data_IF_262334318733
#
_entry.id   IF_262334318733
#
_cell.length_a   1.000
_cell.length_b   1.000
_cell.length_c   1.000
_cell.angle_alpha   90.00
_cell.angle_beta   90.00
_cell.angle_gamma   90.00
#
_symmetry.space_group_name_H-M   'P 1'
#
loop_
_entity.id
_entity.type
_entity.pdbx_description
1 polymer ?
#
# COMPACT_ATOMS: atom_id res chain seq x y z
N UNK A 1 11.42 -12.86 -12.98
CA UNK A 1 12.11 -12.77 -12.30
C UNK A 1 13.28 -11.62 -11.92
N UNK A 2 13.03 -10.47 -12.98
CA UNK A 2 13.96 -9.20 -12.15
C UNK A 2 12.88 -8.43 -11.51
N UNK A 3 11.23 -8.22 -11.32
CA UNK A 3 10.70 -7.63 -10.47
C UNK A 3 10.72 -7.86 -9.41
N UNK A 4 10.70 -9.21 -9.07
CA UNK A 4 10.34 -9.69 -7.92
C UNK A 4 11.02 -9.77 -6.57
N UNK A 5 12.33 -9.28 -7.27
CA UNK A 5 13.60 -8.49 -5.84
C UNK A 5 13.12 -7.71 -5.32
N UNK A 6 12.95 -6.63 -6.70
CA UNK A 6 13.08 -4.77 -5.87
C UNK A 6 11.27 -4.85 -5.15
N UNK A 7 10.20 -5.57 -5.78
CA UNK A 7 9.22 -5.66 -5.63
C UNK A 7 9.09 -6.49 -4.08
N UNK A 8 9.80 -7.33 -3.72
CA UNK A 8 10.50 -7.55 -2.53
C UNK A 8 10.64 -6.82 -1.36
N UNK A 9 11.78 -6.01 -2.01
CA UNK A 9 12.51 -5.11 -1.33
C UNK A 9 11.67 -3.75 -0.64
N UNK A 10 10.97 -3.04 -1.84
CA UNK A 10 10.00 -2.29 -1.34
C UNK A 10 8.72 -3.04 -0.57
N UNK A 11 8.21 -4.03 -1.01
CA UNK A 11 7.47 -4.60 0.39
C UNK A 11 7.84 -4.84 1.81
N UNK A 12 9.10 -5.13 2.08
CA UNK A 12 9.95 -5.70 2.88
C UNK A 12 10.21 -4.40 3.75
N UNK A 13 10.71 -3.45 3.18
CA UNK A 13 10.55 -2.16 3.76
C UNK A 13 9.99 -1.19 4.24
N UNK A 14 8.48 -1.65 3.64
CA UNK A 14 7.28 -0.76 4.22
C UNK A 14 6.83 -1.92 5.17
N UNK A 15 7.21 -3.06 5.27
CA UNK A 15 6.73 -4.25 5.93
C UNK A 15 7.69 -4.25 7.67
N UNK A 16 8.83 -4.27 7.28
CA UNK A 16 9.70 -4.56 8.62
C UNK A 16 11.01 -4.35 9.02
N UNK A 17 10.83 -3.40 10.21
CA UNK A 17 12.69 -3.39 10.79
C UNK A 17 12.06 -4.73 11.41
N UNK A 18 13.14 -5.58 10.67
CA UNK A 18 13.99 -7.05 11.50
C UNK A 18 14.25 -6.25 13.16
N UNK A 19 13.36 -7.48 13.99
CA UNK A 19 12.87 -6.95 15.22
C UNK A 19 14.79 -6.47 15.56
N UNK A 20 13.95 -5.36 16.76
CA UNK A 20 15.20 -4.90 17.69
C UNK A 20 15.67 -5.19 18.65
N UNK A 21 16.13 -6.83 18.47
CA UNK A 21 17.20 -7.16 19.07
C UNK A 21 19.00 -6.40 19.22
N UNK A 22 18.19 -5.29 19.59
CA UNK A 22 19.73 -4.38 19.69
C UNK A 22 19.22 -3.40 20.60
N UNK A 23 18.56 -3.05 21.31
CA UNK A 23 18.09 -1.88 21.81
C UNK A 23 17.36 -1.95 23.83
N UNK A 24 17.07 -3.07 24.16
CA UNK A 24 16.90 -3.62 25.47
C UNK A 24 17.21 -4.84 25.86
N UNK A 25 17.51 -5.71 26.92
CA UNK A 25 18.04 -7.38 26.89
C UNK A 25 16.90 -7.87 27.34
N UNK A 26 16.24 -8.29 26.69
CA UNK A 26 15.25 -9.95 26.81
C UNK A 26 15.35 -10.98 25.84
N UNK A 27 15.86 -11.95 26.27
CA UNK A 27 16.22 -13.51 25.43
C UNK A 27 15.43 -13.66 24.72
N UNK A 28 15.34 -14.05 23.67
CA UNK A 28 14.55 -15.29 22.74
C UNK A 28 13.92 -15.21 21.13
N UNK A 29 14.69 -14.40 20.75
CA UNK A 29 14.72 -14.98 18.82
C UNK A 29 15.51 -15.10 18.52
N UNK A 30 16.25 -16.16 17.46
CA UNK A 30 17.63 -16.22 17.02
C UNK A 30 17.78 -14.84 15.83
N UNK A 31 18.87 -14.36 15.80
CA UNK A 31 18.97 -13.65 14.94
C UNK A 31 19.81 -14.18 13.25
N UNK A 32 19.00 -15.48 13.01
CA UNK A 32 19.30 -16.39 11.95
C UNK A 32 18.53 -16.08 10.76
N UNK A 33 17.19 -15.61 10.84
CA UNK A 33 16.21 -15.85 9.70
C UNK A 33 16.69 -14.51 9.12
N UNK A 34 16.93 -15.15 7.55
CA UNK A 34 17.34 -14.39 6.29
C UNK A 34 16.00 -13.34 5.73
N UNK A 35 16.23 -12.06 5.54
CA UNK A 35 15.63 -11.32 5.36
C UNK A 35 14.44 -11.76 3.71
N UNK A 36 14.88 -12.61 2.70
CA UNK A 36 14.04 -13.33 1.91
C UNK A 36 13.11 -14.45 2.92
N UNK A 37 13.58 -15.08 3.83
CA UNK A 37 12.62 -16.36 4.79
C UNK A 37 11.89 -15.29 5.49
N UNK A 38 11.84 -13.58 5.86
CA UNK A 38 10.91 -13.09 6.72
C UNK A 38 9.99 -12.63 5.64
N UNK A 39 10.45 -12.15 4.15
CA UNK A 39 9.69 -11.82 3.00
C UNK A 39 8.57 -13.54 2.75
N UNK A 40 9.43 -14.58 2.43
CA UNK A 40 8.89 -16.01 2.42
C UNK A 40 7.45 -15.92 3.15
N UNK A 41 7.95 -15.91 4.43
CA UNK A 41 7.14 -16.06 5.67
C UNK A 41 6.06 -15.18 5.71
N UNK A 42 6.08 -13.50 5.93
CA UNK A 42 4.90 -12.82 5.38
C UNK A 42 4.13 -13.03 4.74
N UNK A 43 4.52 -13.58 3.37
CA UNK A 43 3.78 -13.93 1.72
C UNK A 43 2.96 -14.96 2.40
N UNK A 44 3.99 -16.38 2.94
CA UNK A 44 3.48 -17.56 3.35
C UNK A 44 2.33 -17.39 4.50
N UNK A 45 2.31 -16.57 5.68
CA UNK A 45 1.29 -15.96 6.08
C UNK A 45 0.17 -15.51 5.80
N UNK A 46 0.15 -14.56 4.77
CA UNK A 46 -1.04 -13.50 3.39
C UNK A 46 -0.98 -14.75 2.84
N UNK A 47 -0.34 -15.96 2.39
CA UNK A 47 -1.00 -17.03 1.35
C UNK A 47 -1.46 -18.25 2.00
N UNK A 48 -1.50 -18.63 3.65
CA UNK A 48 -1.62 -19.17 3.74
C UNK A 48 -2.63 -19.29 4.40
N UNK A 49 -3.36 -18.36 5.08
CA UNK A 49 -4.47 -17.65 5.20
C UNK A 49 -5.66 -17.57 4.17
N UNK A 50 -4.93 -17.52 2.67
CA UNK A 50 -6.00 -17.02 1.88
C UNK A 50 -6.19 -18.57 1.15
N UNK A 51 -5.46 -19.73 2.00
CA UNK A 51 -6.02 -20.88 1.28
C UNK A 51 -7.10 -21.62 1.87
N UNK A 52 -7.22 -21.06 3.37
CA UNK A 52 -8.06 -21.80 4.33
C UNK A 52 -9.51 -21.14 4.90
N UNK A 53 -9.79 -19.31 4.29
CA UNK A 53 -10.34 -18.60 4.27
C UNK A 53 -10.79 -18.42 3.17
N UNK A 54 -12.54 -19.08 2.67
CA UNK A 54 -12.96 -18.99 1.75
C UNK A 54 -13.93 -17.34 1.53
N UNK A 55 -13.22 -16.56 0.14
CA UNK A 55 -13.71 -15.43 -0.38
C UNK A 55 -14.02 -14.41 0.83
N UNK A 56 -13.56 -14.22 2.32
CA UNK A 56 -14.40 -13.95 3.54
C UNK A 56 -13.72 -12.25 3.76
N UNK A 57 -14.57 -11.50 3.75
CA UNK A 57 -14.28 -10.10 4.98
C UNK A 57 -13.62 -10.39 6.07
N UNK A 58 -12.48 -10.02 6.38
CA UNK A 58 -11.83 -10.43 7.56
C UNK A 58 -12.70 -9.50 8.57
N UNK A 59 -12.70 -10.24 9.94
CA UNK A 59 -13.50 -9.23 11.04
C UNK A 59 -12.04 -8.41 11.69
N UNK A 60 -12.14 -7.51 11.56
CA UNK A 60 -10.83 -6.65 12.42
C UNK A 60 -11.79 -5.94 13.45
N UNK A 61 -11.03 -6.10 14.41
CA UNK A 61 -11.24 -5.08 15.28
C UNK A 61 -10.40 -3.79 15.41
N UNK A 62 -10.83 -2.48 15.66
CA UNK A 62 -10.42 -1.17 15.75
C UNK A 62 -9.41 -1.17 17.07
N UNK A 63 -8.14 -1.30 16.66
CA UNK A 63 -6.89 -0.80 18.04
C UNK A 63 -7.16 0.51 18.70
N UNK A 64 -7.11 1.24 17.86
CA UNK A 64 -7.20 3.33 17.94
C UNK A 64 -8.97 3.29 18.05
N UNK A 65 -9.17 3.41 19.18
CA UNK A 65 -11.15 3.96 19.16
C UNK A 65 -11.38 5.53 19.86
N UNK A 66 -10.04 6.26 19.97
CA UNK A 66 -10.04 6.93 20.55
C UNK A 66 -10.47 8.27 19.27
N UNK A 67 -10.94 9.06 19.16
CA UNK A 67 -11.18 10.26 17.81
C UNK A 67 -9.53 10.68 17.58
N UNK A 68 -9.15 11.53 18.46
CA UNK A 68 -8.35 12.16 18.74
C UNK A 68 -7.24 11.57 17.86
N UNK A 69 -6.68 9.97 18.31
CA UNK A 69 -5.57 9.20 17.26
C UNK A 69 -5.65 9.62 15.82
N UNK A 70 -6.77 9.50 14.87
CA UNK A 70 -7.45 9.82 13.53
C UNK A 70 -7.15 10.93 13.23
N UNK A 71 -6.94 12.04 13.99
CA UNK A 71 -6.63 13.12 13.03
C UNK A 71 -5.54 14.27 13.74
N UNK A 72 -4.61 14.83 13.05
CA UNK A 72 -4.29 15.29 13.20
C UNK A 72 -4.42 16.88 13.79
N UNK A 73 -3.19 17.72 14.14
CA UNK A 73 -3.37 19.37 14.98
C UNK A 73 -4.52 20.21 13.84
N UNK A 74 -4.30 19.50 12.78
CA UNK A 74 -4.39 20.62 12.06
C UNK A 74 -6.27 20.27 11.37
N UNK A 75 -6.59 19.09 12.18
CA UNK A 75 -8.00 18.43 12.03
C UNK A 75 -8.21 17.69 10.50
N UNK A 76 -6.89 17.34 9.82
CA UNK A 76 -6.79 16.37 8.69
C UNK A 76 -6.58 15.03 9.28
N UNK A 77 -7.65 13.66 8.88
CA UNK A 77 -7.78 12.45 9.31
C UNK A 77 -6.64 11.98 8.47
N UNK A 78 -5.67 10.94 9.84
CA UNK A 78 -4.18 10.71 9.78
C UNK A 78 -4.34 9.67 9.95
N UNK A 79 -3.66 8.23 9.43
CA UNK A 79 -3.51 6.56 10.15
C UNK A 79 -2.73 7.16 11.60
N UNK A 80 -2.87 6.76 12.42
CA UNK A 80 -3.02 6.57 14.15
C UNK A 80 -1.22 6.11 14.24
N UNK A 81 -1.17 5.23 13.43
CA UNK A 81 0.32 4.27 13.33
C UNK A 81 1.36 4.75 12.09
N UNK A 82 2.35 5.09 12.59
CA UNK A 82 3.05 5.09 11.07
C UNK A 82 3.68 3.60 10.86
N UNK A 83 4.31 3.60 9.84
CA UNK A 83 5.45 1.96 9.54
C UNK A 83 6.49 2.03 10.58
N UNK A 84 7.65 3.24 10.87
CA UNK A 84 8.46 3.46 11.68
C UNK A 84 8.37 2.96 13.14
N UNK A 85 6.98 3.06 13.53
CA UNK A 85 6.63 2.78 14.80
C UNK A 85 6.90 1.31 15.67
N UNK A 86 7.58 1.29 16.57
CA UNK A 86 7.98 0.19 17.21
C UNK A 86 6.66 -0.67 16.92
N UNK A 87 5.28 -0.57 17.66
CA UNK A 87 4.05 -1.35 17.92
C UNK A 87 3.91 -2.16 16.20
N UNK A 88 4.16 -1.12 15.19
CA UNK A 88 3.66 -1.68 13.70
C UNK A 88 5.00 -3.16 13.45
N UNK A 89 6.29 -2.76 13.91
CA UNK A 89 7.38 -3.53 13.45
C UNK A 89 7.43 -4.53 14.79
N UNK A 90 7.07 -4.61 15.98
CA UNK A 90 6.25 -5.85 16.38
C UNK A 90 5.21 -6.32 16.52
N UNK A 91 4.30 -6.17 15.72
CA UNK A 91 3.33 -6.62 15.38
C UNK A 91 3.47 -7.82 13.76
N UNK A 92 3.98 -8.56 14.97
CA UNK A 92 4.68 -10.11 13.68
C UNK A 92 3.15 -10.59 13.02
N UNK A 93 2.10 -10.62 13.45
CA UNK A 93 0.81 -11.17 13.07
C UNK A 93 0.24 -10.40 12.21
N UNK A 94 -0.42 -10.96 11.02
CA UNK A 94 -1.28 -9.94 9.93
C UNK A 94 -2.50 -9.38 10.67
N UNK A 95 -3.21 -10.06 11.49
CA UNK A 95 -4.14 -9.55 12.03
C UNK A 95 -4.06 -8.70 12.89
N UNK A 96 -2.48 -8.53 13.55
CA UNK A 96 -2.66 -7.27 14.67
C UNK A 96 -2.47 -6.18 13.63
N UNK A 97 -1.80 -6.15 12.04
CA UNK A 97 -1.38 -4.90 11.28
C UNK A 97 -3.02 -4.27 11.10
N UNK A 98 -4.07 -5.56 10.55
CA UNK A 98 -5.49 -5.16 10.18
C UNK A 98 -5.95 -4.30 11.22
N UNK A 99 -5.61 -4.85 12.66
CA UNK A 99 -6.37 -4.27 13.97
C UNK A 99 -6.04 -3.20 13.96
N UNK A 100 -4.94 -2.54 13.83
CA UNK A 100 -4.01 -1.47 13.89
C UNK A 100 -5.09 -0.31 12.65
N UNK A 101 -4.94 -0.73 11.67
CA UNK A 101 -5.25 -0.02 10.55
C UNK A 101 -7.23 0.00 10.10
N UNK A 102 -7.69 -0.57 11.20
CA UNK A 102 -8.97 -0.84 11.05
C UNK A 102 -9.95 0.65 12.13
N UNK A 103 -10.64 1.39 11.00
CA UNK A 103 -11.10 2.66 11.74
C UNK A 103 -12.74 2.61 12.24
N UNK A 104 -13.05 3.10 13.58
CA UNK A 104 -14.13 2.73 13.99
C UNK A 104 -15.10 3.50 13.41
N UNK A 105 -16.16 3.10 12.97
CA UNK A 105 -17.52 3.62 12.61
C UNK A 105 -17.76 4.86 13.13
N UNK A 106 -17.65 4.94 14.27
CA UNK A 106 -17.76 6.72 14.41
C UNK A 106 -16.65 7.86 13.85
N UNK A 107 -15.88 7.27 13.20
CA UNK A 107 -15.18 8.08 12.58
C UNK A 107 -15.24 7.91 11.02
N UNK A 108 -15.58 7.22 10.57
CA UNK A 108 -15.66 6.85 9.25
C UNK A 108 -17.20 7.29 8.76
N UNK A 109 -18.53 7.48 9.73
CA UNK A 109 -19.46 8.34 9.90
C UNK A 109 -19.40 10.02 9.63
N UNK A 110 -18.27 10.20 10.43
CA UNK A 110 -17.87 11.84 10.48
C UNK A 110 -16.52 12.40 9.20
N UNK A 111 -16.14 10.86 8.71
CA UNK A 111 -15.26 11.50 7.77
C UNK A 111 -16.04 11.78 5.98
N UNK A 112 -15.51 13.21 5.77
CA UNK A 112 -16.08 12.75 3.94
C UNK A 112 -15.15 11.95 3.26
N UNK A 113 -15.89 12.26 1.84
CA UNK A 113 -15.76 10.83 1.23
C UNK A 113 -13.72 11.40 0.54
N UNK A 114 -13.87 12.50 0.54
CA UNK A 114 -12.02 13.20 0.46
C UNK A 114 -11.49 12.87 1.75
N UNK A 115 -11.77 12.78 2.97
CA UNK A 115 -11.14 12.55 4.02
C UNK A 115 -10.78 10.69 4.09
N UNK A 116 -11.95 10.00 3.85
CA UNK A 116 -11.59 8.78 3.93
C UNK A 116 -11.06 7.94 2.18
N UNK A 117 -11.01 9.20 1.39
CA UNK A 117 -10.08 8.73 0.06
C UNK A 117 -8.45 8.26 -0.20
N UNK A 118 -8.29 9.75 1.00
CA UNK A 118 -7.17 9.62 0.81
C UNK A 118 -6.55 9.37 2.22
N UNK A 119 -7.25 8.57 3.34
CA UNK A 119 -6.98 7.99 3.96
C UNK A 119 -6.77 6.13 3.03
N UNK A 120 -7.63 6.21 1.97
CA UNK A 120 -7.39 4.70 1.70
C UNK A 120 -6.14 4.54 1.18
N UNK A 121 -5.67 5.68 0.17
CA UNK A 121 -4.30 5.73 -0.36
C UNK A 121 -3.32 5.87 0.16
N UNK A 122 -3.60 6.17 1.75
CA UNK A 122 -2.21 6.63 2.36
C UNK A 122 -2.30 5.11 3.44
N UNK A 123 -3.20 3.85 3.34
CA UNK A 123 -3.28 3.42 4.01
C UNK A 123 -1.78 2.25 4.23
N UNK A 124 -1.42 2.12 5.32
CA UNK A 124 -0.16 1.39 5.77
C UNK A 124 -0.39 -0.05 5.05
N UNK A 125 -1.33 -0.57 5.41
CA UNK A 125 -1.50 -2.27 4.45
C UNK A 125 -1.18 -1.78 2.80
N UNK A 126 -1.51 -1.20 2.21
CA UNK A 126 -0.73 -0.88 0.78
C UNK A 126 0.49 -1.20 0.52
N UNK A 127 1.24 -1.53 1.49
CA UNK A 127 3.14 -2.39 1.11
C UNK A 127 2.38 -3.42 0.34
N UNK A 128 1.28 -3.84 0.31
CA UNK A 128 0.86 -5.17 -0.35
C UNK A 128 1.04 -5.47 -1.52
N UNK A 129 0.36 -4.20 -1.90
CA UNK A 129 0.68 -4.47 -3.37
C UNK A 129 2.23 -4.27 -4.03
N UNK A 130 3.13 -4.39 -3.47
CA UNK A 130 4.57 -3.84 -3.25
C UNK A 130 4.78 -5.64 -2.96
N UNK A 131 4.35 -6.06 -1.87
CA UNK A 131 4.73 -7.28 -1.54
C UNK A 131 4.32 -8.65 -2.24
N UNK A 132 3.20 -8.25 -3.25
CA UNK A 132 2.78 -9.24 -4.11
C UNK A 132 3.02 -9.03 -5.83
N UNK A 133 3.68 -7.96 -5.74
CA UNK A 133 4.06 -7.38 -6.93
C UNK A 133 2.90 -7.34 -8.55
N UNK A 134 1.40 -7.25 -8.00
CA UNK A 134 0.30 -7.16 -8.55
C UNK A 134 -0.62 -6.32 -7.74
N UNK A 135 -1.05 -5.54 -8.47
CA UNK A 135 -1.76 -4.55 -8.22
C UNK A 135 -3.21 -4.81 -7.60
N UNK A 136 -3.73 -5.66 -8.47
CA UNK A 136 -5.03 -6.23 -8.45
C UNK A 136 -4.91 -7.26 -7.42
N UNK A 137 -4.26 -7.86 -7.21
CA UNK A 137 -4.09 -8.94 -5.76
C UNK A 137 -3.70 -8.68 -4.78
N UNK A 138 -2.63 -7.14 -4.45
CA UNK A 138 -2.74 -6.18 -3.33
C UNK A 138 -3.74 -5.75 -2.84
N UNK A 139 -4.70 -5.03 -3.68
CA UNK A 139 -5.64 -4.72 -3.60
C UNK A 139 -6.85 -5.29 -2.66
N UNK A 140 -7.31 -6.28 -3.73
CA UNK A 140 -7.99 -7.21 -3.10
C UNK A 140 -7.48 -7.66 -1.48
N UNK A 141 -6.76 -7.81 -1.21
CA UNK A 141 -5.80 -8.29 0.02
C UNK A 141 -6.12 -7.23 0.93
N UNK A 142 -5.89 -5.71 0.58
CA UNK A 142 -6.53 -4.76 1.46
C UNK A 142 -7.77 -4.62 1.42
N UNK A 143 -8.30 -5.21 0.46
CA UNK A 143 -10.18 -4.83 0.38
C UNK A 143 -10.86 -5.84 1.88
N UNK A 144 -10.11 -6.79 1.50
CA UNK A 144 -10.42 -8.22 2.56
C UNK A 144 -10.46 -7.53 4.30
N UNK A 145 -8.99 -7.13 4.50
CA UNK A 145 -8.41 -6.52 5.69
C UNK A 145 -8.86 -5.69 5.94
N UNK A 146 -9.36 -4.01 5.32
CA UNK A 146 -9.45 -2.64 5.51
C UNK A 146 -10.95 -2.47 5.31
N UNK A 147 -10.90 -1.87 6.54
CA UNK A 147 -12.27 -1.79 6.34
C UNK A 147 -12.75 0.09 5.53
N UNK A 148 -11.74 0.75 5.48
CA UNK A 148 -12.29 1.81 5.08
C UNK A 148 -11.98 2.11 3.37
N UNK A 149 -11.70 0.96 2.58
CA UNK A 149 -11.76 0.73 1.20
C UNK A 149 -12.97 0.47 0.93
N UNK A 150 -13.29 -0.50 2.07
CA UNK A 150 -14.83 -1.16 1.96
C UNK A 150 -15.89 0.24 1.62
N UNK A 151 -15.96 0.86 3.37
CA UNK A 151 -16.72 1.70 3.22
C UNK A 151 -16.62 3.14 1.97
N UNK A 152 -15.46 2.98 1.72
CA UNK A 152 -15.52 4.28 0.48
C UNK A 152 -15.91 3.82 -1.01
N UNK A 153 -16.03 2.29 -0.86
CA UNK A 153 -16.80 2.21 -2.19
C UNK A 153 -18.01 1.89 -2.07
N UNK A 154 -18.67 1.93 -1.11
CA UNK A 154 -20.18 2.41 -1.09
C UNK A 154 -20.18 3.60 -1.39
N UNK A 155 -19.98 4.50 -0.88
CA UNK A 155 -20.18 6.12 -1.26
C UNK A 155 -21.24 6.56 -2.56
N UNK A 156 -21.81 7.14 -2.74
CA UNK A 156 -22.23 7.60 -3.63
C UNK A 156 -21.68 8.48 -4.94
N UNK A 157 -20.70 9.17 -4.21
CA UNK A 157 -19.77 10.47 -4.82
C UNK A 157 -18.52 9.53 -5.00
N UNK A 158 -18.02 8.25 -4.30
CA UNK A 158 -16.73 7.91 -4.20
C UNK A 158 -15.80 7.97 -5.75
N UNK A 159 -16.48 8.14 -6.68
CA UNK A 159 -16.04 7.89 -8.29
C UNK A 159 -15.47 9.14 -8.55
N UNK A 160 -16.28 10.37 -8.28
CA UNK A 160 -16.16 11.93 -8.86
C UNK A 160 -14.79 12.17 -7.84
N UNK A 161 -14.61 11.98 -6.47
CA UNK A 161 -14.11 12.26 -5.59
C UNK A 161 -12.21 11.45 -5.65
N UNK A 162 -12.23 10.23 -6.29
CA UNK A 162 -11.03 9.58 -6.14
C UNK A 162 -10.34 9.99 -7.68
N UNK A 163 -11.38 10.32 -8.80
CA UNK A 163 -11.21 10.94 -10.19
C UNK A 163 -10.37 12.17 -9.72
N UNK A 164 -10.69 13.18 -9.33
CA UNK A 164 -10.54 14.07 -8.66
C UNK A 164 -9.01 14.23 -7.71
N UNK A 165 -8.59 13.74 -7.18
CA UNK A 165 -7.72 12.74 -6.25
C UNK A 165 -6.57 12.84 -7.32
N UNK A 166 -6.68 11.38 -7.95
CA UNK A 166 -5.78 11.00 -9.27
C UNK A 166 -5.85 11.96 -10.17
N UNK A 167 -6.84 13.04 -10.47
CA UNK A 167 -6.66 14.06 -11.62
C UNK A 167 -5.28 15.44 -11.28
N UNK A 168 -5.45 15.58 -9.74
CA UNK A 168 -4.50 16.73 -9.00
C UNK A 168 -3.56 16.17 -8.35
N UNK A 169 -3.10 14.82 -8.13
CA UNK A 169 -1.92 14.58 -8.11
C UNK A 169 -0.78 14.59 -8.89
N UNK A 170 0.63 15.24 -8.09
CA UNK A 170 1.50 15.56 -8.68
C UNK A 170 2.45 14.75 -8.97
N UNK A 171 3.10 14.11 -9.95
CA UNK A 171 4.05 13.18 -9.74
C UNK A 171 5.38 13.66 -9.90
N UNK A 172 6.10 13.26 -8.74
CA UNK A 172 7.41 13.90 -8.80
C UNK A 172 8.40 13.43 -9.97
N UNK A 173 9.49 14.14 -10.28
CA UNK A 173 10.24 14.17 -11.76
C UNK A 173 10.97 12.79 -11.68
N UNK A 174 11.53 12.83 -10.13
CA UNK A 174 12.69 11.83 -9.53
C UNK A 174 12.63 11.12 -8.60
N UNK A 175 13.05 10.20 -8.19
CA UNK A 175 13.28 8.82 -7.30
C UNK A 175 13.66 9.88 -6.12
N UNK A 176 13.33 9.55 -4.82
CA UNK A 176 14.30 10.38 -3.55
C UNK A 176 14.72 9.11 -3.50
N UNK A 177 14.69 7.96 -3.75
CA UNK A 177 15.80 7.00 -3.39
C UNK A 177 16.93 6.43 -4.33
N UNK A 178 18.16 6.67 -4.27
CA UNK A 178 18.91 6.59 -5.42
C UNK A 178 18.83 4.67 -5.22
N UNK A 179 17.88 3.98 -6.20
CA UNK A 179 18.24 2.58 -6.35
C UNK A 179 19.46 1.95 -7.07
N UNK A 180 20.41 2.55 -7.07
CA UNK A 180 21.59 2.19 -7.90
C UNK A 180 22.51 1.56 -6.60
N UNK A 181 21.90 1.98 -5.24
CA UNK A 181 22.57 1.31 -4.28
C UNK A 181 22.38 0.22 -3.91
N UNK A 182 21.04 -0.84 -4.75
CA UNK A 182 21.15 -1.99 -4.31
C UNK A 182 21.75 -2.94 -5.52
N UNK A 183 22.42 -3.83 -5.02
CA UNK A 183 22.95 -4.55 -5.92
C UNK A 183 22.49 -6.06 -6.23
N UNK A 184 21.67 -5.72 -7.57
CA UNK A 184 20.67 -7.16 -7.59
C UNK A 184 21.01 -8.83 -7.97
N UNK A 185 22.56 -9.05 -8.66
CA UNK A 185 23.78 -9.64 -8.52
C UNK A 185 24.00 -10.05 -7.53
N UNK A 186 24.29 -10.02 -6.24
CA UNK A 186 24.23 -10.35 -4.81
C UNK A 186 23.88 -11.74 -4.88
N UNK A 187 24.79 -12.39 -4.00
CA UNK A 187 23.88 -14.08 -3.56
C UNK A 187 23.59 -13.39 -2.45
N UNK A 188 22.37 -14.27 -1.66
CA UNK A 188 21.43 -14.10 -0.80
C UNK A 188 22.09 -13.31 0.22
N UNK A 189 22.90 -13.74 1.22
CA UNK A 189 23.63 -13.51 1.95
C UNK A 189 23.97 -11.85 1.81
N UNK A 190 24.65 -11.53 0.80
CA UNK A 190 25.18 -10.46 0.71
C UNK A 190 24.23 -9.18 0.56
N UNK A 191 22.97 -9.34 -0.59
CA UNK A 191 21.58 -8.70 -0.41
C UNK A 191 20.97 -8.71 0.66
N UNK A 192 21.17 -10.09 1.55
CA UNK A 192 20.46 -9.67 3.18
C UNK A 192 21.60 -8.52 4.04
N UNK A 193 22.56 -8.61 3.71
CA UNK A 193 23.45 -7.44 4.39
C UNK A 193 23.80 -6.00 3.86
N UNK A 194 23.20 -6.11 2.69
CA UNK A 194 22.96 -4.56 1.67
C UNK A 194 21.44 -4.07 2.23
N UNK A 195 20.81 -4.91 2.18
CA UNK A 195 19.13 -4.74 2.67
C UNK A 195 19.31 -4.19 4.56
N UNK A 196 20.40 -4.74 5.00
CA UNK A 196 20.65 -4.35 6.81
C UNK A 196 21.18 -3.01 6.63
N UNK A 197 22.15 -2.78 6.18
CA UNK A 197 22.72 -1.60 5.85
C UNK A 197 21.36 -0.32 5.50
N UNK A 198 20.73 -0.92 4.51
CA UNK A 198 20.11 0.62 3.71
C UNK A 198 19.07 0.38 5.19
N UNK A 199 17.89 -0.09 5.61
CA UNK A 199 16.63 0.05 6.56
C UNK A 199 17.46 0.20 7.76
N UNK A 200 18.35 0.36 7.92
CA UNK A 200 19.40 0.75 9.68
C UNK A 200 19.33 1.92 9.22
N UNK A 201 19.09 3.03 7.82
CA UNK A 201 19.26 4.03 7.82
C UNK A 201 18.23 4.88 7.50
N UNK A 202 17.28 5.41 8.73
CA UNK A 202 15.96 6.30 8.89
C UNK A 202 15.50 6.96 7.45
N UNK A 203 16.75 7.71 6.82
CA UNK A 203 16.31 9.00 5.79
C UNK A 203 16.53 7.76 4.23
N UNK A 204 16.79 6.74 3.98
CA UNK A 204 16.60 5.61 2.91
C UNK A 204 15.44 5.04 3.30
N UNK A 205 14.81 4.82 4.80
CA UNK A 205 13.51 4.43 4.90
C UNK A 205 12.53 5.61 4.22
N UNK A 206 12.48 6.39 4.62
CA UNK A 206 12.36 7.55 4.02
C UNK A 206 11.67 7.76 2.86
N UNK A 207 12.68 8.33 1.99
CA UNK A 207 12.77 8.16 0.76
C UNK A 207 12.05 6.67 -0.03
N UNK A 208 12.57 5.50 0.31
CA UNK A 208 11.79 4.69 -0.23
C UNK A 208 10.80 4.16 0.09
N UNK A 209 9.99 5.09 1.17
CA UNK A 209 8.55 5.37 1.57
C UNK A 209 7.95 6.39 0.72
N UNK A 210 8.37 7.07 0.69
CA UNK A 210 8.26 8.44 -0.47
C UNK A 210 7.92 8.04 -1.77
N UNK A 211 8.61 7.05 -2.20
CA UNK A 211 8.67 6.71 -3.56
C UNK A 211 7.58 5.47 -3.60
N UNK A 212 7.53 4.80 -2.84
CA UNK A 212 6.07 4.29 -2.62
C UNK A 212 5.16 4.64 -2.60
N UNK A 213 4.79 5.45 -2.11
CA UNK A 213 3.53 6.60 -1.93
C UNK A 213 3.15 7.23 -3.25
N UNK A 214 4.33 7.46 -4.57
CA UNK A 214 3.99 7.81 -5.89
C UNK A 214 2.95 6.42 -6.10
N UNK A 215 3.50 5.26 -5.99
CA UNK A 215 2.79 4.34 -6.73
C UNK A 215 1.30 4.36 -6.39
N UNK A 216 1.06 4.43 -4.85
CA UNK A 216 -0.15 4.09 -3.86
C UNK A 216 -1.07 5.35 -4.31
N UNK A 217 -0.66 5.91 -4.73
CA UNK A 217 -1.31 7.56 -5.54
C UNK A 217 -1.68 7.47 -6.96
N UNK A 218 -1.33 6.64 -7.44
CA UNK A 218 -1.69 6.09 -8.75
C UNK A 218 -2.38 4.57 -8.85
N UNK A 219 -1.83 3.91 -8.42
CA UNK A 219 -2.46 2.14 -8.26
C UNK A 219 -3.77 2.11 -7.39
N UNK A 220 -3.83 2.87 -6.30
CA UNK A 220 -5.21 3.11 -5.00
C UNK A 220 -6.13 3.49 -6.27
N UNK A 221 -6.41 4.69 -6.39
CA UNK A 221 -7.16 5.29 -7.22
C UNK A 221 -7.72 4.91 -8.97
N UNK A 222 -6.39 4.22 -9.27
CA UNK A 222 -6.73 3.32 -10.78
C UNK A 222 -7.70 2.42 -10.14
N UNK A 223 -7.33 1.39 -9.22
CA UNK A 223 -7.84 -0.05 -9.07
C UNK A 223 -9.40 0.66 -8.44
N UNK A 224 -9.63 1.71 -7.83
CA UNK A 224 -11.30 1.81 -7.15
C UNK A 224 -11.83 2.37 -8.76
N UNK A 225 -11.52 3.25 -9.29
CA UNK A 225 -12.15 3.38 -10.76
C UNK A 225 -12.47 2.54 -10.98
N UNK A 226 -11.51 0.93 -11.51
CA UNK A 226 -12.01 0.05 -11.93
C UNK A 226 -13.00 -0.88 -11.82
N UNK A 227 -13.65 -0.34 -10.23
CA UNK A 227 -14.54 -1.09 -9.46
C UNK A 227 -15.87 -1.19 -10.38
N UNK A 228 -16.99 -2.18 -10.74
CA UNK A 228 -17.95 -2.16 -11.20
C UNK A 228 -18.80 -0.58 -10.36
N UNK A 229 -19.18 -0.63 -9.17
CA UNK A 229 -19.63 -0.13 -8.40
C UNK A 229 -19.36 1.64 -8.45
N UNK A 230 -18.26 1.72 -8.72
CA UNK A 230 -17.68 2.74 -8.80
C UNK A 230 -17.98 3.40 -10.39
N UNK A 231 -17.94 2.66 -11.09
CA UNK A 231 -18.18 2.99 -13.00
C UNK A 231 -19.10 3.33 -12.82
N UNK A 232 -19.94 2.49 -12.31
CA UNK A 232 -21.64 2.78 -12.57
C UNK A 232 -22.27 4.06 -12.12
N UNK A 233 -21.25 4.95 -11.43
CA UNK A 233 -21.40 6.30 -11.06
C UNK A 233 -21.55 7.23 -12.06
N UNK A 234 -20.67 7.14 -13.23
CA UNK A 234 -20.72 7.89 -14.05
C UNK A 234 -21.47 7.70 -15.51
N UNK A 235 -21.79 8.62 -16.04
CA UNK A 235 -22.51 8.24 -17.56
C UNK A 235 -21.98 8.06 -17.97
N UNK A 236 -21.99 7.71 -19.72
CA UNK A 236 -20.97 7.13 -20.92
C UNK A 236 -19.72 8.39 -21.21
N UNK A 237 -20.88 9.71 -21.04
CA UNK A 237 -19.17 10.89 -21.61
C UNK A 237 -18.56 10.83 -20.29
N UNK A 238 -18.60 10.85 -19.12
CA UNK A 238 -17.58 10.73 -17.93
C UNK A 238 -16.78 9.86 -18.20
N UNK A 239 -17.77 8.28 -18.32
CA UNK A 239 -16.62 7.18 -18.32
C UNK A 239 -15.72 7.95 -19.53
N UNK A 240 -15.57 8.20 -20.92
CA UNK A 240 -14.61 8.56 -21.69
C UNK A 240 -13.47 9.45 -20.78
N UNK A 241 -14.09 10.52 -20.02
CA UNK A 241 -12.89 11.37 -19.26
C UNK A 241 -12.32 10.75 -18.35
N UNK A 242 -12.94 9.57 -17.66
CA UNK A 242 -12.10 8.87 -17.08
C UNK A 242 -11.26 8.25 -17.83
N UNK A 243 -11.02 7.77 -18.63
CA UNK A 243 -9.93 7.39 -19.58
C UNK A 243 -9.06 8.37 -20.14
N UNK A 244 -10.01 9.21 -20.40
CA UNK A 244 -8.78 10.43 -20.72
C UNK A 244 -7.99 10.91 -19.59
N UNK A 245 -8.05 10.65 -18.65
CA UNK A 245 -7.81 11.28 -17.10
C UNK A 245 -6.29 10.75 -17.00
N UNK A 246 -6.74 9.34 -17.17
CA UNK A 246 -6.12 7.80 -17.02
C UNK A 246 -5.03 8.00 -18.14
N UNK A 247 -5.00 8.15 -18.81
CA UNK A 247 -4.10 8.19 -20.51
C UNK A 247 -3.12 9.34 -20.59
N UNK A 248 -4.08 10.71 -19.99
CA UNK A 248 -3.01 11.97 -19.40
C UNK A 248 -1.77 11.53 -18.21
N UNK A 249 -2.44 11.17 -17.33
CA UNK A 249 -1.61 10.44 -16.09
C UNK A 249 -0.52 9.77 -16.74
N UNK A 250 -0.60 8.50 -17.31
CA UNK A 250 0.09 8.08 -18.01
C UNK A 250 1.36 8.86 -18.55
N UNK A 251 0.72 9.49 -19.60
CA UNK A 251 1.86 10.22 -20.10
C UNK A 251 2.54 10.87 -19.48
N UNK A 252 2.12 11.48 -18.55
CA UNK A 252 2.90 12.43 -17.67
C UNK A 252 4.28 11.41 -16.89
N UNK A 253 3.29 10.22 -16.23
CA UNK A 253 4.41 9.14 -15.50
C UNK A 253 5.57 8.57 -16.50
N UNK A 254 5.65 8.55 -17.62
CA UNK A 254 6.19 8.05 -18.90
C UNK A 254 7.50 9.28 -19.13
N UNK A 255 7.45 10.54 -18.68
CA UNK A 255 8.21 11.52 -18.46
C UNK A 255 9.05 11.50 -17.20
N UNK A 256 8.53 10.63 -16.10
CA UNK A 256 9.51 10.44 -14.85
C UNK A 256 10.75 9.26 -14.87
N UNK A 257 11.38 9.50 -13.41
CA UNK A 257 11.88 8.53 -13.22
C UNK A 257 10.92 7.04 -13.07
N UNK A 258 9.99 7.61 -12.26
CA UNK A 258 8.15 6.35 -11.90
C UNK A 258 7.93 5.20 -13.33
N UNK A 259 8.43 5.79 -14.53
CA UNK A 259 7.74 4.83 -15.46
C UNK A 259 7.58 3.61 -15.46
N UNK A 260 8.34 3.25 -15.10
CA UNK A 260 8.23 1.52 -14.83
C UNK A 260 6.99 1.09 -13.97
N UNK A 261 5.99 1.91 -13.39
CA UNK A 261 4.93 2.25 -12.09
C UNK A 261 4.16 1.09 -12.96
N UNK A 262 3.68 1.37 -14.56
CA UNK A 262 2.55 1.08 -15.13
C UNK A 262 1.74 1.81 -15.25
N UNK A 263 0.51 1.51 -15.60
CA UNK A 263 -1.04 1.58 -15.58
C UNK A 263 -1.99 0.64 -15.00
N UNK A 264 -2.39 0.44 -14.20
CA UNK A 264 -3.35 -0.54 -13.97
C UNK A 264 -4.62 -0.68 -14.30
N UNK A 265 -5.64 0.60 -14.56
CA UNK A 265 -6.30 0.97 -14.87
C UNK A 265 -6.71 0.99 -16.36
N UNK A 266 -5.81 1.08 -17.59
CA UNK A 266 -5.70 0.50 -18.45
C UNK A 266 -5.69 -0.52 -19.25
N UNK A 267 -4.60 -1.32 -18.13
CA UNK A 267 -4.53 -3.30 -18.62
C UNK A 267 -5.53 -3.48 -18.04
N UNK A 268 -6.74 -3.07 -16.91
CA UNK A 268 -7.53 -3.91 -16.44
C UNK A 268 -8.65 -3.78 -17.76
N UNK A 269 -9.14 -2.35 -18.21
CA UNK A 269 -10.35 -2.18 -19.13
C UNK A 269 -9.87 -3.11 -20.71
N UNK A 270 -8.42 -3.21 -20.84
CA UNK A 270 -7.46 -4.26 -22.25
C UNK A 270 -8.18 -5.64 -21.76
N UNK A 271 -7.92 -5.95 -20.37
CA UNK A 271 -8.27 -7.44 -20.21
C UNK A 271 -9.74 -7.33 -20.65
N UNK A 272 -10.76 -6.53 -19.85
CA UNK A 272 -12.09 -7.06 -20.08
C UNK A 272 -12.95 -7.11 -21.45
N UNK A 273 -12.16 -5.82 -22.75
CA UNK A 273 -12.42 -6.26 -23.91
C UNK A 273 -12.05 -7.13 -25.09
N UNK A 274 -11.04 -8.07 -24.05
CA UNK A 274 -10.59 -9.59 -24.79
C UNK A 274 -11.20 -10.52 -24.04
N UNK A 275 -12.18 -10.94 -23.12
CA UNK A 275 -12.91 -11.87 -22.75
C UNK A 275 -14.52 -11.60 -23.50
#
# INVERSE_FOLDING_TARGET
>A
MRKTKLAAIIGLSVCMFVSGCARHGSTGVAATDSITDIASSAQVDAETETETETEAIRECHPYYSNPDDWYDADGNMVMPISLDEEKWQSSPIFEDRCNLCTIPQTIIDKASTEELAKMVIECNMNYLIDLYGDVDEGMNTVYKNFNGIRELLKRNDCGTVVLKLYSEYTIPQKKHFDYSLIDESLSIEESNKQFQEIFSNEEYCRQINEDALVGYNLHVPEWILTRPEVMEQFSEAERESVEDTVKRKYDELNKTEFKDEGNFFMDAMEKEKNQ
#
